data_IF_531750429891
#
_entry.id   IF_531750429891
#
_cell.length_a   1.000
_cell.length_b   1.000
_cell.length_c   1.000
_cell.angle_alpha   90.00
_cell.angle_beta   90.00
_cell.angle_gamma   90.00
#
_symmetry.space_group_name_H-M   'P 1'
#
loop_
_entity.id
_entity.type
_entity.pdbx_description
1 polymer ?
#
# COMPACT_ATOMS: atom_id res chain seq x y z
N UNK A 1 9.87 -4.13 21.85
CA UNK A 1 9.01 -5.10 21.76
C UNK A 1 8.28 -5.49 20.63
N UNK A 2 7.62 -4.57 19.56
CA UNK A 2 7.33 -5.81 18.72
C UNK A 2 7.95 -6.40 18.01
N UNK A 3 9.28 -6.39 17.68
CA UNK A 3 10.28 -7.67 16.85
C UNK A 3 10.44 -8.59 18.31
N UNK A 4 9.93 -8.62 19.53
CA UNK A 4 10.40 -9.70 21.00
C UNK A 4 8.76 -10.33 20.60
N UNK A 5 7.83 -9.48 20.45
CA UNK A 5 6.48 -10.27 20.13
C UNK A 5 6.37 -11.40 19.02
N UNK A 6 7.45 -11.57 18.03
CA UNK A 6 7.37 -12.03 16.57
C UNK A 6 6.37 -11.51 15.54
N UNK A 7 6.36 -10.06 15.70
CA UNK A 7 5.55 -9.50 14.62
C UNK A 7 6.58 -9.29 13.55
N UNK A 8 6.39 -10.00 12.17
CA UNK A 8 6.78 -10.39 10.84
C UNK A 8 7.23 -8.72 10.51
N UNK A 9 6.49 -8.01 10.56
CA UNK A 9 6.51 -6.42 9.76
C UNK A 9 6.18 -5.04 10.91
N UNK A 10 7.42 -4.23 10.59
CA UNK A 10 6.92 -3.08 11.39
C UNK A 10 6.71 -1.77 10.74
N UNK A 11 5.90 -1.09 10.55
CA UNK A 11 5.69 0.25 9.90
C UNK A 11 6.45 1.37 10.72
N UNK A 12 7.27 2.01 10.65
CA UNK A 12 7.66 3.11 10.99
C UNK A 12 7.69 4.69 10.41
N UNK A 13 6.51 4.67 9.80
CA UNK A 13 6.06 5.64 9.45
C UNK A 13 6.59 6.41 7.97
N UNK A 14 6.16 7.60 8.20
CA UNK A 14 6.17 8.20 6.12
C UNK A 14 7.53 9.01 5.97
N UNK A 15 8.76 8.33 5.60
CA UNK A 15 9.76 8.76 5.19
C UNK A 15 9.52 10.03 4.05
N UNK A 16 10.17 11.71 4.47
CA UNK A 16 9.74 12.50 3.37
C UNK A 16 8.29 13.42 3.61
N UNK A 17 7.50 12.36 4.31
CA UNK A 17 6.50 13.16 4.72
C UNK A 17 6.78 14.83 5.59
N UNK A 18 7.67 14.68 7.08
CA UNK A 18 7.74 15.66 7.84
C UNK A 18 8.95 15.21 8.29
N UNK A 19 9.76 16.22 9.01
CA UNK A 19 11.12 15.93 9.59
C UNK A 19 11.59 15.48 10.26
N UNK A 20 10.81 15.06 11.24
CA UNK A 20 10.42 14.34 12.64
C UNK A 20 10.66 12.45 12.04
N UNK A 21 9.95 11.97 10.60
CA UNK A 21 10.05 11.00 9.93
C UNK A 21 11.05 10.57 9.23
N UNK A 22 11.81 11.34 8.34
CA UNK A 22 12.47 11.66 7.76
C UNK A 22 13.59 11.45 8.67
N UNK A 23 14.15 12.01 9.79
CA UNK A 23 15.32 12.02 10.85
C UNK A 23 15.07 10.69 12.00
N UNK A 24 13.93 10.38 12.22
CA UNK A 24 13.50 8.87 12.57
C UNK A 24 13.94 7.65 11.31
N UNK A 25 13.96 7.96 9.89
CA UNK A 25 14.42 6.71 9.16
C UNK A 25 16.04 7.09 9.08
N UNK A 26 16.58 8.05 9.38
CA UNK A 26 18.16 8.03 9.01
C UNK A 26 18.36 7.33 10.08
N UNK A 27 18.21 7.59 11.09
CA UNK A 27 18.64 7.19 12.76
C UNK A 27 18.11 5.24 12.44
N UNK A 28 16.90 4.99 12.13
CA UNK A 28 16.73 3.98 11.84
C UNK A 28 17.76 2.81 11.07
N UNK A 29 18.19 3.11 9.81
CA UNK A 29 19.50 2.91 9.19
C UNK A 29 20.41 2.45 9.64
N UNK A 30 20.63 3.59 10.47
CA UNK A 30 21.99 3.18 11.68
C UNK A 30 22.11 2.60 12.70
N UNK A 31 20.75 2.19 13.52
CA UNK A 31 20.90 2.30 15.08
C UNK A 31 19.65 0.96 15.12
N UNK A 32 18.95 1.12 14.18
CA UNK A 32 17.84 -0.44 14.41
C UNK A 32 18.14 -2.03 14.36
N UNK A 33 18.26 -2.66 14.80
CA UNK A 33 18.47 -3.83 14.77
C UNK A 33 16.82 -4.72 14.80
N UNK A 34 16.65 -5.32 14.14
CA UNK A 34 15.47 -6.22 14.34
C UNK A 34 16.06 -7.89 13.96
N UNK A 35 15.14 -9.22 14.98
CA UNK A 35 15.49 -10.17 14.73
C UNK A 35 14.75 -10.99 15.01
N UNK A 36 13.33 -10.79 14.33
CA UNK A 36 12.43 -11.54 13.65
C UNK A 36 11.66 -10.66 12.71
N UNK A 37 11.36 -9.30 12.59
CA UNK A 37 10.53 -8.56 12.00
C UNK A 37 11.24 -7.72 11.08
N UNK A 38 10.22 -7.22 9.91
CA UNK A 38 11.45 -6.50 8.93
C UNK A 38 10.77 -5.27 8.77
N UNK A 39 11.84 -4.06 8.87
CA UNK A 39 11.05 -2.73 8.76
C UNK A 39 10.58 -2.08 7.65
N UNK A 40 9.91 -1.46 7.53
CA UNK A 40 8.62 -1.16 6.81
C UNK A 40 8.77 0.68 6.74
N UNK A 41 9.12 1.07 5.88
CA UNK A 41 8.43 2.25 4.80
C UNK A 41 7.14 2.45 4.44
N UNK A 42 6.31 3.40 4.97
CA UNK A 42 4.88 3.95 4.07
C UNK A 42 4.98 4.59 3.71
N UNK A 43 4.01 5.11 2.60
CA UNK A 43 3.58 6.10 1.97
C UNK A 43 2.45 5.99 0.62
N UNK A 44 2.91 6.66 -0.50
CA UNK A 44 1.75 6.76 -1.40
C UNK A 44 2.20 6.68 -2.96
N UNK A 45 1.34 6.02 -3.74
CA UNK A 45 2.03 5.98 -5.06
C UNK A 45 2.24 7.45 -4.94
N UNK A 46 3.08 7.42 -6.67
CA UNK A 46 3.50 8.39 -7.08
C UNK A 46 2.28 9.67 -7.65
N UNK A 47 2.91 10.84 -7.60
CA UNK A 47 1.82 11.86 -7.78
C UNK A 47 1.06 11.97 -9.34
N UNK A 48 -0.33 11.80 -9.84
CA UNK A 48 -0.52 12.40 -11.15
C UNK A 48 0.22 13.12 -11.65
N UNK A 49 0.11 12.67 -13.44
CA UNK A 49 1.35 13.09 -14.02
C UNK A 49 2.50 13.18 -13.76
N UNK A 50 3.16 12.63 -12.65
CA UNK A 50 4.74 12.71 -12.60
C UNK A 50 4.90 11.29 -12.82
N UNK A 51 6.24 11.04 -13.44
CA UNK A 51 6.72 9.46 -13.34
C UNK A 51 7.35 9.23 -11.82
N UNK A 52 7.49 8.19 -11.72
CA UNK A 52 7.77 7.33 -10.54
C UNK A 52 9.29 7.65 -9.91
N UNK A 53 10.13 7.64 -11.02
CA UNK A 53 11.70 8.08 -10.66
C UNK A 53 11.80 9.47 -10.67
N UNK A 54 10.66 10.42 -10.81
CA UNK A 54 11.22 11.85 -10.30
C UNK A 54 10.14 12.28 -9.45
N UNK A 55 9.19 11.11 -8.54
CA UNK A 55 8.67 11.67 -7.80
C UNK A 55 9.25 11.89 -5.96
N UNK A 56 8.94 12.82 -5.39
CA UNK A 56 10.04 12.81 -4.42
C UNK A 56 9.70 12.40 -3.29
N UNK A 57 8.69 11.76 -3.55
CA UNK A 57 8.38 11.24 -2.13
C UNK A 57 8.36 9.75 -2.54
N UNK A 58 8.53 8.91 -3.35
CA UNK A 58 8.80 7.88 -3.77
C UNK A 58 9.95 7.75 -3.51
N UNK A 59 10.76 9.16 -4.44
CA UNK A 59 12.35 9.09 -3.65
C UNK A 59 12.95 8.45 -2.86
N UNK A 60 11.74 9.18 -1.72
CA UNK A 60 12.32 9.10 -0.61
C UNK A 60 11.84 7.89 0.18
N UNK A 61 11.22 7.05 -0.07
CA UNK A 61 10.82 5.98 0.20
C UNK A 61 11.87 4.96 -0.33
N UNK A 62 12.02 4.92 -1.78
CA UNK A 62 13.02 4.31 -2.05
C UNK A 62 14.66 4.27 -1.08
N UNK A 63 15.10 5.49 -0.37
CA UNK A 63 16.36 5.71 0.05
C UNK A 63 16.23 5.81 1.57
N UNK A 64 15.10 5.41 1.91
CA UNK A 64 15.01 4.96 3.52
C UNK A 64 15.66 4.13 4.33
N UNK A 65 16.30 3.10 3.11
CA UNK A 65 16.77 2.16 4.06
C UNK A 65 15.91 0.72 4.31
N UNK A 66 14.91 1.21 4.25
CA UNK A 66 13.41 -0.36 4.61
C UNK A 66 13.70 -1.09 3.52
N UNK A 67 13.50 -2.86 3.39
CA UNK A 67 14.03 -3.51 2.91
C UNK A 67 12.39 -3.94 2.27
N UNK A 68 11.21 -3.61 2.66
CA UNK A 68 9.84 -3.48 2.26
C UNK A 68 9.29 -1.72 2.79
N UNK A 69 8.53 -1.84 1.50
CA UNK A 69 7.45 -0.15 1.60
C UNK A 69 6.17 -0.94 0.81
N UNK A 70 5.22 -0.11 2.29
CA UNK A 70 3.87 -0.12 1.65
C UNK A 70 3.36 1.57 1.38
N UNK A 71 2.70 0.94 0.15
CA UNK A 71 2.31 2.27 -0.61
C UNK A 71 1.02 2.17 -0.78
N UNK A 72 -0.01 2.81 0.17
CA UNK A 72 -1.56 3.23 0.13
C UNK A 72 -1.77 3.71 -1.08
N UNK A 73 -2.88 2.96 -2.17
CA UNK A 73 -3.19 3.43 -3.38
C UNK A 73 -5.11 3.76 -2.96
N UNK A 74 -5.60 4.51 -3.96
CA UNK A 74 -7.14 4.26 -3.55
C UNK A 74 -7.54 3.64 -4.86
N UNK A 75 -8.48 2.80 -4.09
CA UNK A 75 -9.67 1.65 -4.81
C UNK A 75 -10.87 2.02 -4.72
N UNK A 76 -11.11 3.22 -4.19
CA UNK A 76 -12.58 3.93 -4.66
C UNK A 76 -12.54 5.11 -5.69
N UNK A 77 -13.41 4.41 -6.64
CA UNK A 77 -13.56 5.56 -7.69
C UNK A 77 -13.78 7.15 -7.25
N UNK A 78 -14.84 7.21 -6.66
CA UNK A 78 -14.90 8.23 -5.91
C UNK A 78 -14.02 9.50 -5.18
N UNK A 79 -12.89 8.11 -4.69
CA UNK A 79 -11.79 9.00 -3.97
C UNK A 79 -10.48 9.10 -4.94
N UNK A 80 -10.51 8.96 -5.78
CA UNK A 80 -9.71 8.69 -7.58
C UNK A 80 -9.89 10.32 -7.87
N UNK A 81 -11.27 10.52 -7.86
CA UNK A 81 -11.90 11.45 -9.02
C UNK A 81 -11.89 12.80 -8.01
N UNK A 82 -12.33 12.62 -6.55
CA UNK A 82 -12.36 13.63 -5.23
C UNK A 82 -10.80 14.32 -4.76
N UNK A 83 -10.62 13.38 -4.74
CA UNK A 83 -9.50 12.99 -3.54
C UNK A 83 -7.69 13.58 -4.07
N UNK A 84 -7.74 12.76 -5.55
CA UNK A 84 -6.51 12.66 -6.09
C UNK A 84 -6.83 13.70 -6.91
N UNK A 85 -8.02 14.10 -7.64
CA UNK A 85 -8.24 14.27 -8.98
C UNK A 85 -7.90 14.39 -10.21
N UNK A 86 -7.97 13.19 -10.39
CA UNK A 86 -7.31 12.46 -11.39
C UNK A 86 -8.03 11.36 -11.94
N UNK A 87 -7.98 10.54 -13.84
CA UNK A 87 -9.26 9.66 -13.85
C UNK A 87 -8.52 8.46 -13.49
N UNK A 88 -9.55 7.40 -13.20
CA UNK A 88 -9.70 6.24 -12.68
C UNK A 88 -7.98 5.35 -13.52
N UNK A 89 -7.64 5.38 -15.01
CA UNK A 89 -6.90 4.69 -15.58
C UNK A 89 -5.66 5.80 -15.43
N UNK A 90 -5.23 7.21 -15.02
CA UNK A 90 -4.15 7.68 -14.44
C UNK A 90 -3.59 7.00 -13.13
N UNK A 91 -4.50 6.55 -12.06
CA UNK A 91 -4.72 5.67 -10.89
C UNK A 91 -4.32 4.54 -10.94
N UNK A 92 -4.35 3.95 -11.81
CA UNK A 92 -3.84 2.27 -12.23
C UNK A 92 -2.32 2.72 -12.80
N UNK A 93 -2.76 3.36 -13.09
CA UNK A 93 -1.07 3.56 -14.29
C UNK A 93 0.27 4.16 -12.79
N UNK A 94 -0.43 5.13 -12.11
CA UNK A 94 0.24 5.81 -10.40
C UNK A 94 0.60 4.18 -9.73
N UNK A 95 -0.04 3.41 -9.64
CA UNK A 95 0.07 1.97 -8.71
C UNK A 95 0.97 1.34 -9.89
N UNK A 96 0.90 0.96 -11.16
CA UNK A 96 1.64 0.08 -11.80
C UNK A 96 3.25 0.71 -11.75
N UNK A 97 3.16 1.70 -12.36
CA UNK A 97 4.72 2.99 -12.10
C UNK A 97 5.45 2.67 -10.73
N UNK A 98 4.63 2.96 -9.53
CA UNK A 98 5.45 3.17 -8.40
C UNK A 98 5.85 1.79 -7.91
N UNK A 99 5.08 0.50 -8.17
CA UNK A 99 5.34 -0.65 -7.54
C UNK A 99 6.31 -0.72 -8.60
N UNK A 100 6.10 -1.06 -9.80
CA UNK A 100 8.19 -1.54 -10.74
C UNK A 100 8.69 -0.85 -10.46
N UNK A 101 8.69 0.31 -10.46
CA UNK A 101 10.01 1.25 -10.08
C UNK A 101 10.62 0.73 -8.84
N UNK A 102 9.98 0.99 -7.72
CA UNK A 102 10.78 0.27 -6.32
C UNK A 102 10.77 -1.24 -6.15
N UNK A 103 10.20 -2.06 -6.97
CA UNK A 103 10.35 -3.70 -7.20
C UNK A 103 11.60 -3.33 -7.83
N UNK A 104 11.97 -2.48 -9.25
CA UNK A 104 13.59 -2.72 -9.93
C UNK A 104 14.79 -2.14 -9.18
N UNK A 105 14.02 -1.48 -8.05
CA UNK A 105 15.19 -0.55 -6.67
C UNK A 105 15.60 -1.65 -5.63
N UNK A 106 15.18 -3.01 -6.07
CA UNK A 106 15.40 -4.02 -5.06
C UNK A 106 14.21 -4.10 -3.88
N UNK A 107 13.56 -3.39 -3.56
CA UNK A 107 12.53 -3.39 -2.42
C UNK A 107 11.23 -4.42 -2.14
N UNK A 108 10.94 -4.73 -1.50
CA UNK A 108 9.68 -5.82 -1.25
C UNK A 108 8.71 -4.58 -1.12
N UNK A 109 7.29 -4.79 -2.41
CA UNK A 109 6.33 -3.76 -1.90
C UNK A 109 4.79 -4.34 -1.79
N UNK A 110 4.42 -3.93 -0.91
CA UNK A 110 3.13 -3.64 -0.10
C UNK A 110 2.31 -2.94 -0.97
N UNK A 111 0.99 -3.11 -1.17
CA UNK A 111 -0.21 -2.27 -1.34
C UNK A 111 -1.48 -2.50 -0.46
N UNK A 112 -1.71 -1.16 -0.04
CA UNK A 112 -2.75 -1.05 0.73
C UNK A 112 -3.55 -0.24 0.18
N UNK A 113 -4.73 -1.35 -0.32
CA UNK A 113 -5.75 -0.69 -1.36
C UNK A 113 -7.06 -0.24 -0.14
N UNK A 114 -6.73 1.05 -0.16
CA UNK A 114 -7.79 1.66 0.85
C UNK A 114 -8.80 1.70 0.36
N UNK A 115 -9.84 2.23 1.06
CA UNK A 115 -11.17 2.11 1.18
C UNK A 115 -11.84 0.98 -0.01
N UNK A 116 -11.59 0.14 -0.13
CA UNK A 116 -11.35 -1.11 -1.30
C UNK A 116 -13.11 -1.57 -1.08
N UNK A 117 -13.63 -2.15 0.30
CA UNK A 117 -14.65 -2.50 0.37
C UNK A 117 -15.48 -1.64 -0.22
N UNK A 118 -15.55 -0.77 0.09
CA UNK A 118 -16.62 1.09 -0.21
C UNK A 118 -16.26 1.15 -1.94
N UNK A 119 -15.31 0.97 -2.65
CA UNK A 119 -14.66 0.84 -4.09
C UNK A 119 -15.08 -0.48 -4.67
N UNK A 120 -15.71 -1.65 -3.98
CA UNK A 120 -15.84 -3.01 -4.17
C UNK A 120 -17.51 -2.67 -4.82
N UNK A 121 -18.16 -2.18 -3.30
CA UNK A 121 -19.81 -1.38 -3.30
C UNK A 121 -19.91 -0.71 -4.85
N UNK A 122 -19.57 0.28 -4.73
CA UNK A 122 -19.53 1.50 -5.57
C UNK A 122 -19.33 0.98 -7.07
N UNK A 123 -18.30 0.73 -7.44
CA UNK A 123 -17.14 0.24 -8.69
C UNK A 123 -16.79 -0.82 -8.92
N UNK A 124 -17.47 -2.66 -8.48
CA UNK A 124 -16.60 -3.60 -8.59
C UNK A 124 -16.15 -3.88 -9.47
N UNK A 125 -15.87 -3.44 -10.74
CA UNK A 125 -15.17 -3.63 -11.49
C UNK A 125 -13.45 -3.14 -11.49
N UNK A 126 -13.75 -1.82 -10.95
CA UNK A 126 -12.51 -0.75 -10.55
C UNK A 126 -11.99 -1.36 -9.54
N UNK A 127 -12.54 -1.56 -8.62
CA UNK A 127 -11.74 -2.47 -7.64
C UNK A 127 -10.87 -3.71 -7.73
N UNK A 128 -11.33 -4.31 -8.17
CA UNK A 128 -10.70 -5.49 -8.74
C UNK A 128 -9.93 -5.69 -9.78
N UNK A 129 -9.80 -4.55 -10.64
CA UNK A 129 -8.90 -3.65 -11.26
C UNK A 129 -7.49 -3.66 -11.25
N UNK A 130 -7.55 -2.39 -9.53
CA UNK A 130 -6.63 -2.17 -8.84
C UNK A 130 -6.16 -3.21 -8.08
N UNK A 131 -6.34 -4.06 -7.66
CA UNK A 131 -6.01 -5.47 -7.18
C UNK A 131 -4.90 -6.30 -8.02
N UNK A 132 -5.97 -6.21 -9.43
CA UNK A 132 -5.19 -7.00 -10.83
C UNK A 132 -3.91 -6.28 -11.48
N UNK A 133 -4.17 -5.25 -11.16
CA UNK A 133 -2.87 -4.33 -11.82
C UNK A 133 -1.70 -4.07 -10.62
N UNK A 134 -2.10 -4.50 -9.66
CA UNK A 134 -0.96 -4.23 -8.11
C UNK A 134 -0.34 -5.71 -8.68
N UNK A 135 -1.29 -6.35 -8.55
CA UNK A 135 -0.79 -8.24 -8.64
C UNK A 135 0.47 -8.21 -10.16
N UNK A 136 -0.14 -7.90 -11.08
CA UNK A 136 0.65 -7.69 -12.11
C UNK A 136 1.68 -6.95 -12.14
N UNK A 137 1.59 -5.76 -11.33
CA UNK A 137 2.91 -5.26 -11.27
C UNK A 137 4.62 -5.25 -10.02
N UNK A 138 3.94 -6.49 -9.45
CA UNK A 138 4.60 -7.14 -8.75
C UNK A 138 4.44 -6.84 -6.84
N UNK A 139 3.57 -6.32 -6.46
CA UNK A 139 3.61 -6.34 -4.94
C UNK A 139 3.19 -7.67 -4.90
N UNK A 140 3.90 -8.05 -3.47
CA UNK A 140 4.33 -8.82 -2.62
C UNK A 140 2.73 -9.45 -2.03
N UNK A 141 2.66 -8.43 -1.06
CA UNK A 141 1.10 -8.82 -0.45
C UNK A 141 0.29 -7.54 -0.90
N UNK A 142 -1.06 -7.82 -0.99
CA UNK A 142 -2.05 -6.50 -1.29
C UNK A 142 -3.02 -6.75 -0.42
N UNK A 143 -3.29 -5.39 0.71
CA UNK A 143 -3.94 -5.74 1.59
C UNK A 143 -5.09 -4.72 1.32
N UNK A 144 -6.39 -5.60 1.79
CA UNK A 144 -7.57 -5.04 1.10
C UNK A 144 -8.73 -4.35 2.47
N UNK A 145 -8.91 -3.09 2.26
CA UNK A 145 -8.59 -1.97 3.89
C UNK A 145 -9.84 -1.91 3.86
N UNK A 146 -10.75 -2.36 4.72
CA UNK A 146 -12.47 -1.79 5.25
C UNK A 146 -11.81 -0.59 6.35
N UNK A 147 -11.29 0.23 5.78
CA UNK A 147 -10.99 1.73 5.68
C UNK A 147 -12.33 2.50 6.96
N UNK A 148 -13.05 2.03 6.38
CA UNK A 148 -14.62 2.79 7.59
C UNK A 148 -14.88 1.87 8.46
N UNK A 149 -14.65 0.65 7.95
CA UNK A 149 -14.74 -0.46 9.21
C UNK A 149 -16.65 -0.78 8.85
N UNK A 150 -17.13 -0.90 8.05
CA UNK A 150 -18.84 -0.80 7.73
C UNK A 150 -18.80 -1.97 7.26
N UNK A 151 -18.15 -3.06 6.74
CA UNK A 151 -18.57 -4.33 6.57
C UNK A 151 -18.87 -5.70 7.50
N UNK A 152 -19.75 -6.38 7.53
CA UNK A 152 -19.58 -7.45 8.43
C UNK A 152 -18.94 -8.50 7.78
N UNK A 153 -18.72 -9.34 8.59
CA UNK A 153 -17.71 -10.63 8.34
C UNK A 153 -17.86 -11.28 7.21
N UNK A 154 -19.07 -11.61 7.06
CA UNK A 154 -19.62 -12.69 6.02
C UNK A 154 -19.08 -11.66 4.53
N UNK A 155 -19.71 -10.26 4.77
CA UNK A 155 -19.27 -10.20 3.15
C UNK A 155 -18.27 -9.83 3.19
N UNK A 156 -17.27 -9.44 4.33
CA UNK A 156 -15.89 -9.76 3.92
C UNK A 156 -15.42 -10.85 3.38
N UNK A 157 -15.98 -12.15 4.07
CA UNK A 157 -15.49 -13.25 3.59
C UNK A 157 -15.70 -13.61 1.88
N UNK A 158 -16.93 -12.91 1.68
CA UNK A 158 -17.60 -13.24 0.26
C UNK A 158 -16.56 -12.53 -0.53
N UNK A 159 -16.57 -11.25 -0.40
CA UNK A 159 -15.46 -10.52 -1.13
C UNK A 159 -13.83 -11.33 -1.21
N UNK A 160 -13.53 -11.56 -0.19
CA UNK A 160 -12.02 -11.98 -0.44
C UNK A 160 -12.27 -13.80 -0.69
N UNK A 161 -13.14 -14.26 -0.84
CA UNK A 161 -12.98 -15.22 -1.67
C UNK A 161 -13.01 -14.80 -3.02
N UNK A 162 -14.15 -14.20 -3.63
CA UNK A 162 -13.98 -13.35 -5.29
C UNK A 162 -12.29 -12.88 -5.66
N UNK A 163 -11.62 -11.97 -4.74
CA UNK A 163 -10.69 -11.34 -4.91
C UNK A 163 -9.70 -13.09 -4.93
N UNK A 164 -9.81 -13.54 -4.17
CA UNK A 164 -9.02 -15.12 -4.23
C UNK A 164 -8.93 -15.32 -5.40
N UNK A 165 -9.52 -15.75 -5.75
CA UNK A 165 -10.11 -16.21 -7.08
C UNK A 165 -9.54 -15.84 -8.31
N UNK A 166 -9.32 -14.46 -8.15
CA UNK A 166 -9.11 -13.37 -9.47
C UNK A 166 -7.37 -12.79 -9.48
N UNK A 167 -6.92 -13.62 -8.07
CA UNK A 167 -5.53 -12.86 -8.11
C UNK A 167 -4.51 -14.51 -7.68
N UNK A 168 -3.15 -14.31 -7.79
CA UNK A 168 -2.31 -15.12 -7.40
C UNK A 168 -1.50 -14.03 -6.51
N UNK A 169 -1.80 -12.98 -6.21
CA UNK A 169 -1.04 -12.05 -4.72
C UNK A 169 -1.54 -12.35 -3.46
N UNK A 170 -0.79 -12.32 -2.75
CA UNK A 170 -1.00 -12.79 -1.30
C UNK A 170 -1.68 -11.63 -0.75
N UNK A 171 -3.27 -11.64 -0.37
CA UNK A 171 -4.30 -11.19 0.50
C UNK A 171 -3.46 -10.83 2.00
N UNK A 172 -3.40 -9.78 2.19
CA UNK A 172 -3.99 -8.97 3.39
C UNK A 172 -5.57 -8.56 3.74
N UNK A 173 -5.44 -8.21 4.98
CA UNK A 173 -6.92 -7.60 5.46
C UNK A 173 -6.75 -6.63 6.34
N UNK A 174 -7.03 -5.56 6.48
CA UNK A 174 -6.79 -4.01 7.29
C UNK A 174 -8.27 -4.14 7.51
N UNK A 175 -9.02 -3.98 9.02
CA UNK A 175 -10.22 -3.75 9.71
C UNK A 175 -9.40 -2.54 10.38
N UNK A 176 -10.63 -1.32 10.60
CA UNK A 176 -11.04 -0.62 11.57
C UNK A 176 -11.85 -1.33 12.84
N UNK A 177 -11.16 -0.86 14.37
CA UNK A 177 -12.12 -1.72 15.25
C UNK A 177 -13.17 -0.87 15.27
N UNK A 178 -14.03 -1.24 15.69
CA UNK A 178 -15.22 -0.37 16.13
C UNK A 178 -15.17 -0.24 17.55
N UNK A 179 -14.92 0.34 18.07
CA UNK A 179 -14.80 0.93 19.58
C UNK A 179 -16.06 1.02 20.21
#
# INVERSE_FOLDING_TARGET
>A
HLDELGVGFIEGGWPGANPKDTEFFALAKKELKLKNAKFVAFGATRRPNVKAADDVLLGALRDSGAPVVTLVAKSFDRHVELALKTTLDENLEMIRDSITHLRNEGQRVFLDAEHFFDGYRNNRAYALEVVRVAAESGADVIALCDTNGGMLPDEIADVVHEVLGGTKARLGKIGRAHV
#
